data_IF_215048240813
#
_entry.id   IF_215048240813
#
_cell.length_a   1.000
_cell.length_b   1.000
_cell.length_c   1.000
_cell.angle_alpha   90.00
_cell.angle_beta   90.00
_cell.angle_gamma   90.00
#
_symmetry.space_group_name_H-M   'P 1'
#
loop_
_entity.id
_entity.type
_entity.pdbx_description
1 polymer ?
#
# COMPACT_ATOMS: atom_id res chain seq x y z
N UNK A 1 -5.66 -18.23 22.35
CA UNK A 1 -6.69 -17.69 22.92
C UNK A 1 -7.68 -17.24 22.43
N UNK A 2 -8.99 -17.26 22.06
CA UNK A 2 -10.14 -17.30 21.15
C UNK A 2 -10.62 -16.23 21.98
N UNK A 3 -10.87 -14.99 21.60
CA UNK A 3 -12.04 -14.10 22.04
C UNK A 3 -12.92 -14.76 22.80
N UNK A 4 -14.03 -15.27 22.53
CA UNK A 4 -14.65 -16.49 23.24
C UNK A 4 -14.01 -16.60 24.49
N UNK A 5 -12.67 -17.53 24.38
CA UNK A 5 -12.75 -18.05 25.56
C UNK A 5 -11.98 -16.89 26.81
N UNK A 6 -12.05 -15.77 26.31
CA UNK A 6 -11.97 -14.25 27.18
C UNK A 6 -13.09 -14.07 27.79
N UNK A 7 -13.79 -13.90 26.92
CA UNK A 7 -15.47 -13.61 27.69
C UNK A 7 -16.03 -15.13 28.44
N UNK A 8 -15.46 -16.15 28.12
CA UNK A 8 -16.28 -17.23 29.21
C UNK A 8 -15.43 -16.94 30.55
N UNK A 9 -13.56 -17.09 30.51
CA UNK A 9 -13.41 -16.80 31.47
C UNK A 9 -13.57 -15.44 32.67
N UNK A 10 -13.74 -14.20 31.54
CA UNK A 10 -14.39 -13.27 32.51
C UNK A 10 -15.76 -13.21 33.17
N UNK A 11 -16.69 -14.06 32.33
CA UNK A 11 -18.74 -14.35 32.85
C UNK A 11 -17.51 -15.35 34.47
N UNK A 12 -16.97 -16.35 34.07
CA UNK A 12 -16.89 -17.01 35.20
C UNK A 12 -16.36 -16.57 36.48
N UNK A 13 -15.59 -15.55 36.02
CA UNK A 13 -14.57 -14.39 37.02
C UNK A 13 -15.68 -13.74 37.83
N UNK A 14 -16.54 -13.36 37.20
CA UNK A 14 -17.87 -12.58 37.93
C UNK A 14 -19.06 -13.38 38.57
N UNK A 15 -19.14 -15.00 38.42
CA UNK A 15 -19.93 -15.40 39.24
C UNK A 15 -19.02 -16.10 40.48
N UNK A 16 -17.61 -16.55 40.11
CA UNK A 16 -16.81 -16.63 41.23
C UNK A 16 -17.13 -15.85 42.11
N UNK A 17 -16.28 -14.12 41.92
CA UNK A 17 -15.97 -12.74 42.96
C UNK A 17 -17.82 -12.43 43.43
N UNK A 18 -18.75 -12.70 42.70
CA UNK A 18 -20.05 -12.40 43.11
C UNK A 18 -20.32 -13.52 44.61
N UNK A 19 -19.89 -14.73 44.75
CA UNK A 19 -20.32 -15.90 45.20
C UNK A 19 -19.21 -14.92 46.89
N UNK A 20 -18.09 -14.24 46.53
CA UNK A 20 -17.50 -13.83 47.35
C UNK A 20 -17.75 -12.78 48.38
N UNK A 21 -18.08 -11.48 47.72
CA UNK A 21 -17.95 -10.02 47.65
C UNK A 21 -19.34 -9.43 47.39
N UNK A 22 -20.49 -10.46 46.85
CA UNK A 22 -21.96 -10.02 46.77
C UNK A 22 -22.02 -9.69 45.25
N UNK A 23 -23.28 -9.84 44.41
CA UNK A 23 -23.61 -9.18 42.94
C UNK A 23 -22.54 -8.05 43.02
N UNK A 24 -23.55 -7.04 43.81
CA UNK A 24 -23.25 -5.52 43.71
C UNK A 24 -22.35 -4.99 43.12
N UNK A 25 -21.46 -5.81 44.35
CA UNK A 25 -19.84 -5.29 44.15
C UNK A 25 -18.68 -5.54 42.99
N UNK A 26 -19.51 -6.92 43.04
CA UNK A 26 -18.58 -8.09 41.79
C UNK A 26 -18.79 -7.22 40.34
N UNK A 27 -20.00 -6.89 40.64
CA UNK A 27 -20.69 -6.18 38.79
C UNK A 27 -19.88 -4.73 38.96
N UNK A 28 -19.78 -4.06 39.96
CA UNK A 28 -19.28 -3.07 40.28
C UNK A 28 -18.00 -2.77 39.41
N UNK A 29 -17.14 -3.82 40.06
CA UNK A 29 -15.61 -3.98 39.53
C UNK A 29 -14.91 -4.66 38.48
N UNK A 30 -16.24 -5.50 37.81
CA UNK A 30 -15.60 -6.20 36.62
C UNK A 30 -16.80 -5.51 35.25
N UNK A 31 -17.24 -4.17 35.42
CA UNK A 31 -17.59 -3.49 34.17
C UNK A 31 -18.95 -4.65 34.36
N UNK A 32 -19.79 -5.18 34.88
CA UNK A 32 -21.36 -5.35 34.41
C UNK A 32 -22.26 -4.87 35.30
N UNK A 33 -23.33 -4.75 34.34
CA UNK A 33 -24.49 -4.18 34.81
C UNK A 33 -25.59 -5.74 35.39
N UNK A 34 -25.84 -5.37 36.92
CA UNK A 34 -26.56 -6.53 37.65
C UNK A 34 -27.48 -7.52 37.22
N UNK A 35 -28.16 -6.67 36.35
CA UNK A 35 -29.25 -7.58 35.26
C UNK A 35 -28.82 -8.83 34.72
N UNK A 36 -28.04 -8.76 33.91
CA UNK A 36 -26.99 -9.53 33.36
C UNK A 36 -26.23 -10.89 34.15
N UNK A 37 -25.83 -10.36 35.43
CA UNK A 37 -26.01 -11.64 36.60
C UNK A 37 -27.27 -12.38 37.07
N UNK A 38 -27.92 -11.49 37.47
CA UNK A 38 -29.53 -12.35 37.43
C UNK A 38 -30.11 -12.75 36.20
N UNK A 39 -30.04 -12.24 34.78
CA UNK A 39 -30.73 -13.03 34.14
C UNK A 39 -30.16 -14.84 33.61
N UNK A 40 -28.42 -14.64 34.02
CA UNK A 40 -27.75 -16.04 33.84
C UNK A 40 -27.43 -16.74 35.57
N UNK A 41 -27.75 -16.52 36.24
CA UNK A 41 -28.25 -17.01 37.70
C UNK A 41 -28.78 -18.14 37.35
N UNK A 42 -29.83 -18.36 37.05
CA UNK A 42 -30.97 -19.43 37.16
C UNK A 42 -30.57 -20.50 36.38
N UNK A 43 -30.14 -20.18 35.10
CA UNK A 43 -29.11 -21.14 33.88
C UNK A 43 -28.14 -22.01 34.63
N UNK A 44 -27.13 -20.83 35.19
CA UNK A 44 -26.22 -21.97 35.66
C UNK A 44 -26.58 -22.68 37.46
N UNK A 45 -27.75 -22.19 37.66
CA UNK A 45 -27.83 -22.96 38.91
C UNK A 45 -28.33 -24.36 38.80
N UNK A 46 -28.98 -24.48 37.23
CA UNK A 46 -29.80 -25.20 37.00
C UNK A 46 -28.73 -26.46 35.88
N UNK A 47 -27.99 -25.63 35.08
CA UNK A 47 -27.24 -26.51 33.98
C UNK A 47 -25.97 -25.87 34.49
N UNK A 48 -25.43 -25.24 35.44
CA UNK A 48 -24.19 -25.25 35.76
C UNK A 48 -23.28 -23.80 34.89
N UNK A 49 -21.77 -23.85 35.56
CA UNK A 49 -21.24 -22.66 35.18
C UNK A 49 -20.71 -23.20 33.47
N UNK A 50 -20.85 -24.07 32.78
CA UNK A 50 -20.58 -24.35 31.85
C UNK A 50 -21.04 -23.33 30.17
N UNK A 51 -22.48 -23.46 31.04
CA UNK A 51 -23.67 -22.34 30.22
C UNK A 51 -23.51 -20.98 29.85
N UNK A 52 -22.36 -20.41 30.69
CA UNK A 52 -21.07 -19.06 30.50
C UNK A 52 -20.60 -19.10 29.28
N UNK A 53 -20.22 -20.38 28.43
CA UNK A 53 -19.64 -20.60 27.27
C UNK A 53 -20.54 -19.76 26.24
N UNK A 54 -19.86 -18.49 25.64
CA UNK A 54 -20.49 -18.41 24.25
C UNK A 54 -21.02 -19.29 23.38
N UNK A 55 -21.74 -19.61 23.27
CA UNK A 55 -22.38 -20.42 21.84
C UNK A 55 -21.97 -20.09 20.85
N UNK A 56 -21.39 -20.93 19.62
CA UNK A 56 -21.10 -21.20 18.61
C UNK A 56 -21.92 -20.39 17.81
N UNK A 57 -21.86 -19.20 17.18
CA UNK A 57 -22.61 -18.54 16.25
C UNK A 57 -22.95 -19.02 14.89
N UNK A 58 -24.22 -20.20 14.67
CA UNK A 58 -24.41 -20.73 13.92
C UNK A 58 -24.45 -19.44 13.18
N UNK A 59 -23.72 -19.63 11.97
CA UNK A 59 -23.36 -19.53 10.46
C UNK A 59 -25.14 -18.53 10.39
N UNK A 60 -25.82 -16.98 10.31
CA UNK A 60 -27.37 -17.02 9.80
C UNK A 60 -27.97 -17.57 8.59
N UNK A 61 -28.56 -18.36 8.11
CA UNK A 61 -29.35 -19.17 7.25
C UNK A 61 -29.23 -17.67 6.61
N UNK A 62 -28.81 -17.81 5.24
CA UNK A 62 -29.01 -16.59 4.57
C UNK A 62 -30.40 -16.74 3.35
N UNK A 63 -31.12 -16.06 3.65
CA UNK A 63 -32.69 -16.55 2.65
C UNK A 63 -32.24 -16.53 1.11
N UNK A 64 -31.00 -15.65 0.83
CA UNK A 64 -30.65 -15.40 -0.69
C UNK A 64 -29.15 -16.57 -1.07
N UNK A 65 -29.21 -17.25 0.27
CA UNK A 65 -27.80 -18.11 -0.70
C UNK A 65 -28.23 -18.76 -1.30
N UNK A 66 -27.65 -19.29 -2.51
CA UNK A 66 -27.65 -20.49 -3.59
C UNK A 66 -27.83 -21.75 -3.06
N UNK A 67 -28.84 -22.67 -3.89
CA UNK A 67 -28.55 -23.93 -2.95
C UNK A 67 -27.65 -24.63 -3.39
N UNK A 68 -26.73 -25.71 -2.52
CA UNK A 68 -26.28 -26.55 -2.98
C UNK A 68 -25.64 -26.91 -4.15
N UNK A 69 -26.13 -27.68 -4.12
CA UNK A 69 -26.27 -27.61 -6.19
C UNK A 69 -25.74 -26.81 -7.18
N UNK A 70 -25.70 -25.78 -7.25
CA UNK A 70 -25.76 -24.28 -7.95
C UNK A 70 -24.26 -23.90 -7.14
N UNK A 71 -24.07 -23.70 -6.27
CA UNK A 71 -22.63 -23.72 -5.18
C UNK A 71 -21.66 -24.60 -6.16
N UNK A 72 -21.97 -25.84 -5.91
CA UNK A 72 -21.10 -27.20 -6.42
C UNK A 72 -21.10 -27.06 -8.39
N UNK A 73 -21.92 -26.35 -8.66
CA UNK A 73 -21.72 -26.23 -9.89
C UNK A 73 -20.96 -25.36 -10.22
N UNK A 74 -20.68 -23.92 -9.77
CA UNK A 74 -19.71 -23.17 -9.81
C UNK A 74 -18.48 -23.27 -9.31
N UNK A 75 -18.84 -24.15 -8.41
CA UNK A 75 -16.90 -24.65 -7.73
C UNK A 75 -15.88 -25.88 -8.98
N UNK A 76 -17.27 -26.36 -9.52
CA UNK A 76 -16.85 -27.43 -10.63
C UNK A 76 -16.41 -26.81 -11.84
N UNK A 77 -17.08 -25.90 -12.25
CA UNK A 77 -17.12 -25.51 -13.28
C UNK A 77 -15.78 -24.11 -13.24
N UNK A 78 -15.75 -23.28 -12.08
CA UNK A 78 -14.29 -22.63 -11.96
C UNK A 78 -13.03 -23.36 -11.74
N UNK A 79 -13.26 -25.11 -11.29
CA UNK A 79 -12.06 -25.40 -10.93
C UNK A 79 -11.63 -26.22 -12.80
N UNK A 80 -12.47 -26.34 -13.82
CA UNK A 80 -12.43 -26.77 -15.21
C UNK A 80 -12.05 -25.79 -15.82
N UNK A 81 -12.25 -24.34 -15.77
CA UNK A 81 -11.41 -23.28 -16.51
C UNK A 81 -11.20 -22.12 -15.59
N UNK A 82 -9.75 -22.58 -14.65
CA UNK A 82 -9.27 -21.62 -13.66
C UNK A 82 -9.23 -20.21 -14.06
N UNK A 83 -8.75 -19.69 -15.35
CA UNK A 83 -8.78 -18.91 -16.41
C UNK A 83 -9.51 -17.64 -15.89
N UNK A 84 -11.26 -18.27 -15.94
CA UNK A 84 -12.27 -17.51 -15.84
C UNK A 84 -12.60 -16.71 -14.82
N UNK A 85 -12.94 -15.48 -14.83
CA UNK A 85 -13.13 -14.60 -13.97
C UNK A 85 -14.78 -14.60 -13.63
N UNK A 86 -15.51 -14.40 -11.98
CA UNK A 86 -16.49 -14.88 -11.79
C UNK A 86 -17.55 -14.72 -12.68
N UNK A 87 -17.47 -13.44 -13.47
CA UNK A 87 -18.50 -12.92 -14.61
C UNK A 87 -19.07 -13.51 -15.74
N UNK A 88 -17.49 -14.13 -16.50
CA UNK A 88 -17.54 -14.89 -17.25
C UNK A 88 -18.07 -16.44 -17.05
N UNK A 89 -17.63 -16.79 -15.71
CA UNK A 89 -18.39 -17.94 -15.32
C UNK A 89 -19.95 -17.97 -14.94
N UNK A 90 -20.53 -16.52 -14.80
CA UNK A 90 -21.71 -16.84 -14.36
C UNK A 90 -22.22 -16.66 -15.70
N UNK A 91 -21.70 -15.88 -17.12
CA UNK A 91 -21.92 -15.87 -17.89
C UNK A 91 -22.44 -17.09 -18.55
N UNK A 92 -21.09 -18.54 -18.88
CA UNK A 92 -21.46 -19.28 -19.18
C UNK A 92 -22.28 -20.41 -18.70
N UNK A 93 -22.41 -20.44 -17.19
CA UNK A 93 -23.36 -21.38 -16.37
C UNK A 93 -24.75 -20.94 -17.06
N UNK A 94 -25.21 -19.71 -17.24
CA UNK A 94 -26.51 -19.32 -17.55
C UNK A 94 -26.63 -19.90 -19.41
N UNK A 95 -25.56 -20.67 -19.76
CA UNK A 95 -25.79 -20.80 -21.89
C UNK A 95 -26.92 -22.18 -20.85
N UNK A 96 -27.78 -22.58 -22.02
CA UNK A 96 -28.63 -23.85 -22.21
C UNK A 96 -27.06 -25.38 -22.37
N UNK A 97 -26.59 -25.11 -23.12
CA UNK A 97 -25.16 -25.98 -22.91
C UNK A 97 -24.67 -26.74 -21.67
N UNK A 98 -24.39 -25.68 -20.88
CA UNK A 98 -23.58 -25.40 -19.46
C UNK A 98 -24.79 -25.42 -18.31
N UNK A 99 -25.94 -25.80 -18.86
CA UNK A 99 -27.20 -26.00 -17.50
C UNK A 99 -27.85 -24.86 -17.62
N UNK A 100 -27.93 -23.81 -18.31
CA UNK A 100 -28.60 -22.69 -18.52
C UNK A 100 -28.96 -22.10 -16.71
N UNK A 101 -27.93 -21.91 -15.65
CA UNK A 101 -28.17 -21.65 -14.28
C UNK A 101 -27.81 -20.20 -14.53
N UNK A 102 -29.18 -19.48 -14.19
CA UNK A 102 -28.87 -18.46 -13.86
C UNK A 102 -28.60 -17.39 -12.53
N UNK A 103 -27.04 -16.58 -12.81
CA UNK A 103 -26.49 -16.42 -11.43
C UNK A 103 -26.21 -15.00 -11.62
N UNK A 104 -25.57 -13.92 -10.34
CA UNK A 104 -25.33 -13.15 -10.99
C UNK A 104 -23.80 -12.98 -10.53
N UNK A 105 -22.64 -12.85 -11.45
CA UNK A 105 -21.33 -12.27 -10.97
C UNK A 105 -21.05 -12.07 -9.75
N UNK A 106 -21.56 -11.13 -8.94
CA UNK A 106 -21.57 -11.27 -6.91
C UNK A 106 -21.67 -12.47 -6.45
N UNK A 107 -22.60 -13.34 -6.49
CA UNK A 107 -23.23 -14.54 -6.64
C UNK A 107 -22.22 -15.59 -6.41
N UNK A 108 -21.52 -15.49 -7.70
CA UNK A 108 -20.24 -16.43 -7.81
C UNK A 108 -19.38 -16.09 -7.29
N UNK A 109 -19.24 -15.08 -7.24
CA UNK A 109 -17.61 -14.56 -6.47
C UNK A 109 -17.63 -14.49 -5.04
N UNK A 110 -18.77 -14.47 -4.23
CA UNK A 110 -19.68 -14.80 -2.60
C UNK A 110 -19.03 -16.61 -2.49
N UNK A 111 -19.72 -17.44 -3.40
CA UNK A 111 -19.53 -18.51 -3.68
C UNK A 111 -18.04 -19.00 -3.42
N UNK A 112 -17.07 -18.61 -4.68
CA UNK A 112 -15.56 -18.85 -4.77
C UNK A 112 -14.89 -18.31 -3.31
N UNK A 113 -15.17 -17.03 -2.75
CA UNK A 113 -14.28 -16.43 -2.13
C UNK A 113 -14.73 -17.21 -0.43
N UNK A 114 -15.88 -18.01 -0.32
CA UNK A 114 -16.55 -18.92 0.52
C UNK A 114 -15.58 -20.22 0.79
N UNK A 115 -15.46 -20.51 -0.92
CA UNK A 115 -14.24 -21.56 -0.74
C UNK A 115 -12.89 -21.93 -0.90
N UNK A 116 -12.22 -20.22 -0.58
CA UNK A 116 -11.03 -19.98 -0.94
C UNK A 116 -10.88 -20.22 -2.39
N UNK A 117 -11.55 -19.78 -3.65
CA UNK A 117 -11.03 -19.99 -5.10
C UNK A 117 -11.40 -18.66 -5.50
N UNK A 118 -11.14 -18.03 -4.91
CA UNK A 118 -11.59 -16.13 -5.11
C UNK A 118 -10.78 -15.55 -6.10
N UNK A 119 -9.22 -16.17 -6.27
CA UNK A 119 -8.55 -15.66 -7.34
C UNK A 119 -8.13 -16.61 -8.26
N UNK A 120 -7.90 -16.35 -9.48
CA UNK A 120 -6.95 -17.51 -10.40
C UNK A 120 -5.90 -18.30 -10.07
N UNK A 121 -5.32 -18.32 -8.88
CA UNK A 121 -4.21 -18.34 -8.21
C UNK A 121 -4.43 -19.73 -7.49
N UNK A 122 -5.60 -19.52 -6.48
CA UNK A 122 -5.93 -20.57 -6.04
C UNK A 122 -6.67 -21.27 -6.44
N UNK A 123 -7.41 -20.88 -7.64
CA UNK A 123 -8.07 -22.25 -8.50
C UNK A 123 -6.95 -23.25 -9.20
N UNK A 124 -6.09 -22.44 -10.04
CA UNK A 124 -4.90 -23.06 -10.38
C UNK A 124 -4.01 -24.42 -9.54
N UNK A 125 -4.09 -23.72 -7.93
CA UNK A 125 -3.27 -24.37 -7.23
C UNK A 125 -3.83 -25.67 -7.04
N UNK A 126 -5.13 -25.91 -7.43
CA UNK A 126 -6.39 -27.01 -6.82
C UNK A 126 -6.29 -28.13 -8.28
N UNK A 127 -5.97 -27.13 -9.02
CA UNK A 127 -6.48 -28.59 -10.41
C UNK A 127 -5.12 -29.42 -10.20
N UNK A 128 -5.61 -30.99 -10.33
CA UNK A 128 -4.57 -32.04 -10.50
C UNK A 128 -3.66 -31.83 -11.93
N UNK A 129 -2.47 -31.92 -12.30
CA UNK A 129 -1.72 -31.39 -13.35
C UNK A 129 -1.58 -30.04 -14.03
N UNK A 130 -1.54 -29.45 -12.84
CA UNK A 130 -1.17 -28.08 -12.84
C UNK A 130 -0.13 -27.81 -12.47
N UNK A 131 0.83 -29.13 -12.27
CA UNK A 131 2.30 -28.65 -12.21
C UNK A 131 1.94 -27.31 -12.89
N UNK A 132 2.84 -26.18 -11.98
CA UNK A 132 3.34 -25.09 -12.65
C UNK A 132 4.19 -24.78 -13.47
N UNK A 133 3.86 -24.61 -14.68
CA UNK A 133 4.59 -24.75 -16.03
C UNK A 133 5.74 -24.46 -15.80
N UNK A 134 6.89 -25.69 -15.83
CA UNK A 134 8.37 -25.27 -15.19
C UNK A 134 8.48 -24.08 -15.92
N UNK A 135 8.43 -22.85 -15.25
CA UNK A 135 8.71 -21.47 -15.41
C UNK A 135 9.89 -21.69 -16.44
N UNK A 136 9.31 -21.77 -18.04
CA UNK A 136 10.65 -21.82 -19.28
C UNK A 136 11.45 -20.50 -18.58
N UNK A 137 12.41 -21.55 -18.03
CA UNK A 137 13.64 -21.10 -17.16
C UNK A 137 13.73 -19.87 -18.38
N UNK A 138 13.32 -18.62 -17.92
CA UNK A 138 13.59 -17.52 -18.54
C UNK A 138 15.12 -17.48 -18.55
N UNK A 139 15.30 -17.26 -19.64
CA UNK A 139 16.89 -17.41 -19.85
C UNK A 139 17.25 -16.09 -19.14
N UNK A 140 18.46 -17.00 -18.41
CA UNK A 140 18.86 -16.27 -16.74
C UNK A 140 18.60 -14.52 -17.16
N UNK A 141 17.76 -14.24 -16.15
CA UNK A 141 18.18 -13.04 -16.72
C UNK A 141 19.14 -11.78 -16.44
N UNK A 142 19.38 -11.05 -17.83
CA UNK A 142 20.76 -10.70 -17.33
C UNK A 142 20.29 -9.88 -16.39
N UNK A 143 21.61 -10.72 -15.15
CA UNK A 143 22.03 -10.40 -13.81
C UNK A 143 21.10 -8.73 -13.54
N UNK A 144 20.51 -8.94 -12.86
CA UNK A 144 19.72 -7.25 -12.69
C UNK A 144 21.24 -6.62 -12.49
N UNK A 145 21.43 -5.72 -13.15
CA UNK A 145 22.49 -4.80 -13.00
C UNK A 145 21.73 -4.17 -11.53
N UNK A 146 22.04 -4.72 -10.32
CA UNK A 146 22.16 -4.03 -9.13
C UNK A 146 23.34 -3.34 -8.96
N UNK A 147 23.26 -1.62 -9.66
CA UNK A 147 23.64 -0.81 -8.79
C UNK A 147 24.08 -1.05 -7.41
N UNK A 148 24.99 -1.51 -6.93
CA UNK A 148 25.60 -1.54 -5.61
C UNK A 148 25.78 -0.08 -5.39
N UNK A 149 24.44 0.45 -4.85
CA UNK A 149 24.15 1.67 -4.87
C UNK A 149 24.63 2.01 -2.76
N UNK A 150 25.96 1.91 -2.62
CA UNK A 150 26.26 2.43 -1.80
C UNK A 150 26.18 3.69 -0.65
N UNK A 151 26.43 4.43 -1.48
CA UNK A 151 26.41 6.33 -1.05
C UNK A 151 25.64 7.02 -1.78
N UNK A 152 25.24 8.38 -1.16
CA UNK A 152 24.93 8.88 -1.58
C UNK A 152 25.32 9.40 -3.12
N UNK A 153 24.29 9.68 -4.02
CA UNK A 153 24.64 10.11 -5.32
C UNK A 153 24.75 9.07 -6.03
N UNK A 154 25.36 7.67 -6.04
CA UNK A 154 25.72 6.90 -6.53
C UNK A 154 24.36 6.71 -7.68
N UNK A 155 23.12 6.80 -6.86
CA UNK A 155 21.77 6.69 -8.21
C UNK A 155 21.02 7.67 -7.80
N UNK A 156 20.22 8.38 -8.08
CA UNK A 156 18.94 9.03 -8.10
C UNK A 156 18.62 8.91 -9.16
N UNK A 157 16.90 8.97 -8.62
CA UNK A 157 16.02 8.61 -9.40
C UNK A 157 15.22 10.30 -9.15
N UNK A 158 14.42 9.99 -10.71
CA UNK A 158 13.94 11.74 -11.09
C UNK A 158 11.93 10.97 -11.55
N UNK A 159 11.52 11.97 -10.98
CA UNK A 159 9.93 11.53 -11.60
C UNK A 159 8.88 12.72 -11.43
N UNK A 160 7.88 12.90 -12.38
CA UNK A 160 6.84 14.06 -12.30
C UNK A 160 5.85 13.02 -11.61
N UNK A 161 5.04 14.00 -10.59
CA UNK A 161 3.65 13.96 -10.52
C UNK A 161 2.57 14.60 -10.21
N UNK A 162 1.39 14.17 -11.50
CA UNK A 162 0.52 15.16 -11.81
C UNK A 162 -0.23 15.44 -10.42
N UNK A 163 -0.10 17.26 -10.03
CA UNK A 163 -1.38 17.64 -8.72
C UNK A 163 -2.58 17.54 -9.12
N UNK A 164 -3.31 18.58 -10.43
CA UNK A 164 -4.18 18.79 -10.79
C UNK A 164 -3.95 20.25 -11.55
N UNK A 165 -5.28 20.81 -11.83
CA UNK A 165 -5.47 22.01 -12.17
C UNK A 165 -5.60 22.98 -11.08
N UNK A 166 -4.82 23.65 -10.68
CA UNK A 166 -5.29 24.96 -9.32
C UNK A 166 -6.06 26.35 -9.93
N UNK A 167 -6.91 26.78 -9.00
CA UNK A 167 -7.51 28.56 -9.22
C UNK A 167 -6.23 29.20 -9.31
N UNK A 168 -6.47 29.91 -10.36
CA UNK A 168 -5.14 31.38 -10.22
C UNK A 168 -4.04 30.72 -11.04
N UNK A 169 -3.80 29.01 -11.49
CA UNK A 169 -2.72 29.15 -12.24
C UNK A 169 -3.24 28.79 -13.67
N UNK A 170 -2.28 29.65 -14.74
CA UNK A 170 -3.01 29.12 -16.39
C UNK A 170 -1.89 27.81 -16.83
N UNK A 171 -2.52 26.47 -16.67
CA UNK A 171 -1.75 25.67 -16.71
C UNK A 171 -2.49 24.23 -15.88
N UNK A 172 -1.16 23.21 -15.75
CA UNK A 172 -1.18 22.09 -14.92
C UNK A 172 0.13 21.83 -13.85
N UNK A 173 -0.60 21.96 -12.93
CA UNK A 173 0.58 21.83 -11.70
C UNK A 173 1.20 20.42 -11.54
N UNK A 174 2.40 20.27 -11.73
CA UNK A 174 3.29 19.12 -11.10
C UNK A 174 4.36 19.49 -10.24
N UNK A 175 4.46 17.90 -9.69
CA UNK A 175 5.72 17.92 -8.52
C UNK A 175 6.60 17.36 -9.53
N UNK A 176 7.79 17.79 -9.37
CA UNK A 176 8.61 17.25 -9.78
C UNK A 176 9.91 16.60 -8.61
N UNK A 177 10.45 15.87 -8.71
CA UNK A 177 10.84 14.91 -7.33
C UNK A 177 12.10 14.08 -7.46
N UNK A 178 12.85 14.33 -6.76
CA UNK A 178 14.44 13.26 -6.76
C UNK A 178 14.44 12.95 -5.67
N UNK A 179 15.25 11.37 -6.08
CA UNK A 179 15.59 10.61 -4.74
C UNK A 179 16.78 10.16 -4.63
N UNK A 180 17.73 10.59 -3.78
CA UNK A 180 18.87 9.33 -3.92
C UNK A 180 18.44 8.13 -3.04
N UNK A 181 19.03 7.13 -3.90
CA UNK A 181 18.51 5.56 -3.88
C UNK A 181 19.06 5.31 -2.24
N UNK A 182 20.56 5.72 -2.09
CA UNK A 182 21.25 5.52 -0.91
C UNK A 182 20.91 5.69 0.42
N UNK A 183 20.38 7.34 0.65
CA UNK A 183 20.00 8.02 1.50
C UNK A 183 18.70 7.88 2.41
N UNK A 184 18.46 7.95 1.31
CA UNK A 184 16.28 7.99 0.79
C UNK A 184 16.06 9.85 0.89
N UNK A 185 17.45 10.72 0.40
CA UNK A 185 17.35 12.20 0.57
C UNK A 185 16.49 12.45 -0.71
N UNK A 186 15.23 13.53 -0.71
CA UNK A 186 14.91 13.68 -1.45
C UNK A 186 14.53 15.50 -1.90
N UNK A 187 14.53 15.62 -3.19
CA UNK A 187 14.38 16.72 -3.49
C UNK A 187 12.88 17.10 -4.66
N UNK A 188 12.14 18.12 -4.48
CA UNK A 188 11.71 18.27 -4.81
C UNK A 188 10.71 20.07 -5.27
N UNK A 189 9.98 20.10 -6.23
CA UNK A 189 9.47 21.63 -5.89
C UNK A 189 7.77 21.27 -7.35
N UNK A 190 7.23 22.07 -6.92
CA UNK A 190 6.13 22.28 -7.06
C UNK A 190 6.26 23.27 -8.52
N UNK A 191 5.75 23.21 -9.72
CA UNK A 191 5.73 24.08 -11.31
C UNK A 191 4.38 23.91 -12.08
N UNK A 192 3.81 24.83 -12.86
CA UNK A 192 3.05 24.71 -13.59
C UNK A 192 3.55 24.91 -14.88
N UNK A 193 2.79 23.76 -15.53
CA UNK A 193 3.24 24.20 -17.47
C UNK A 193 2.19 23.60 -17.78
N UNK A 194 2.09 24.18 -19.37
CA UNK A 194 1.00 24.24 -20.46
C UNK A 194 0.17 22.69 -20.14
N UNK A 195 0.70 21.56 -20.30
CA UNK A 195 0.22 20.51 -20.36
C UNK A 195 1.48 19.45 -19.62
N UNK A 196 2.39 19.18 -20.64
CA UNK A 196 3.14 18.00 -19.82
C UNK A 196 4.55 18.73 -18.85
N UNK A 197 5.14 17.87 -18.09
CA UNK A 197 6.24 17.79 -17.49
C UNK A 197 7.26 18.70 -18.30
N UNK A 198 7.60 20.21 -17.78
CA UNK A 198 8.60 20.80 -18.49
C UNK A 198 9.97 20.60 -18.33
N UNK A 199 10.65 19.85 -19.51
CA UNK A 199 12.32 19.45 -19.08
C UNK A 199 13.10 20.66 -18.43
N UNK A 200 12.97 22.08 -18.74
CA UNK A 200 13.88 23.06 -17.96
C UNK A 200 13.55 22.65 -16.40
N UNK A 201 12.63 22.56 -16.08
CA UNK A 201 12.29 22.46 -14.58
C UNK A 201 12.94 21.08 -14.40
N UNK A 202 12.74 19.73 -14.46
CA UNK A 202 13.44 18.55 -14.84
C UNK A 202 15.08 18.93 -14.40
N UNK A 203 15.70 19.40 -15.47
CA UNK A 203 17.04 19.41 -15.73
C UNK A 203 17.85 20.55 -14.60
N UNK A 204 16.83 21.91 -14.09
CA UNK A 204 17.00 22.72 -13.00
C UNK A 204 17.04 21.95 -11.87
N UNK A 205 16.14 21.09 -10.90
CA UNK A 205 16.18 20.13 -10.41
C UNK A 205 17.42 19.15 -10.24
N UNK A 206 18.09 18.42 -11.41
CA UNK A 206 18.95 17.74 -10.90
C UNK A 206 20.25 18.39 -10.96
N UNK A 207 20.31 19.50 -12.07
CA UNK A 207 21.59 20.41 -11.45
C UNK A 207 21.39 20.86 -9.89
N UNK A 208 20.43 21.56 -9.40
CA UNK A 208 20.24 21.14 -7.75
C UNK A 208 20.79 20.43 -6.75
N UNK A 209 19.88 19.21 -7.68
CA UNK A 209 20.98 17.78 -7.31
C UNK A 209 21.90 17.50 -6.67
N UNK A 210 22.76 17.51 -7.90
CA UNK A 210 24.40 17.69 -8.10
C UNK A 210 24.74 18.64 -7.05
N UNK A 211 24.69 19.74 -7.39
CA UNK A 211 25.43 20.97 -6.35
C UNK A 211 25.25 20.42 -4.94
N UNK A 212 23.98 20.07 -4.77
CA UNK A 212 24.03 19.79 -2.90
C UNK A 212 24.82 18.96 -2.25
N UNK A 213 24.62 17.56 -3.61
CA UNK A 213 25.65 16.36 -3.51
C UNK A 213 27.00 16.83 -3.54
N UNK A 214 27.62 17.75 -4.28
CA UNK A 214 28.78 18.32 -3.98
C UNK A 214 29.70 18.88 -3.33
N UNK A 215 28.40 20.11 -2.49
CA UNK A 215 28.91 20.83 -1.11
C UNK A 215 28.75 19.71 -0.03
N UNK A 216 28.07 18.27 -0.22
CA UNK A 216 28.21 17.30 0.91
C UNK A 216 29.75 16.35 0.58
N UNK A 217 30.12 16.60 -0.11
CA UNK A 217 31.16 15.62 -0.33
C UNK A 217 30.93 14.44 -1.76
N UNK A 218 29.58 14.15 -1.71
CA UNK A 218 29.26 13.46 -3.14
C UNK A 218 29.61 13.71 -4.52
N UNK A 219 29.34 12.77 -5.15
CA UNK A 219 29.30 12.74 -6.33
C UNK A 219 27.86 12.29 -7.10
N UNK A 220 27.28 13.31 -7.88
CA UNK A 220 26.16 12.51 -8.94
C UNK A 220 26.74 11.43 -9.56
N UNK A 221 26.77 10.39 -9.51
CA UNK A 221 27.22 9.05 -11.12
C UNK A 221 26.30 9.01 -11.67
N UNK A 222 24.81 8.23 -11.15
CA UNK A 222 23.84 7.99 -11.87
C UNK A 222 22.60 8.98 -11.86
N UNK A 223 21.52 9.14 -12.85
CA UNK A 223 20.51 9.56 -12.98
C UNK A 223 19.23 8.33 -13.66
N UNK A 224 18.15 7.92 -12.70
CA UNK A 224 17.76 6.89 -13.31
C UNK A 224 15.89 7.54 -13.98
N UNK A 225 15.06 7.32 -14.73
CA UNK A 225 14.14 7.78 -14.76
C UNK A 225 13.50 7.16 -15.95
N UNK A 226 11.83 7.49 -15.77
CA UNK A 226 11.07 6.73 -16.81
C UNK A 226 11.46 7.27 -18.01
N UNK A 227 10.48 6.78 -19.50
CA UNK A 227 10.21 7.11 -20.42
C UNK A 227 9.68 8.23 -20.78
N UNK A 228 9.39 9.02 -20.08
CA UNK A 228 8.82 10.22 -19.71
C UNK A 228 9.07 11.09 -21.45
N UNK A 229 8.55 12.07 -21.76
CA UNK A 229 8.92 12.86 -23.21
C UNK A 229 9.97 14.06 -22.14
N UNK A 230 9.76 14.61 -21.36
CA UNK A 230 10.58 15.69 -20.72
C UNK A 230 11.83 14.97 -20.24
N UNK A 231 12.34 13.30 -20.34
CA UNK A 231 13.40 13.06 -19.97
C UNK A 231 14.00 12.42 -21.11
N UNK A 232 13.56 12.02 -22.13
CA UNK A 232 14.26 11.96 -23.20
C UNK A 232 14.19 13.21 -24.08
N UNK A 233 14.03 14.27 -23.41
CA UNK A 233 14.70 15.78 -24.83
C UNK A 233 15.61 15.52 -24.05
N UNK A 234 16.53 15.94 -25.42
CA UNK A 234 17.87 16.17 -25.60
C UNK A 234 18.55 17.13 -24.19
N UNK A 235 17.79 18.07 -24.17
CA UNK A 235 18.39 19.01 -23.24
C UNK A 235 18.40 18.60 -21.63
N UNK A 236 17.56 17.51 -21.46
CA UNK A 236 17.88 16.54 -20.04
C UNK A 236 18.83 15.91 -20.52
N UNK A 237 19.13 15.21 -21.12
CA UNK A 237 19.86 14.08 -21.21
C UNK A 237 21.45 15.07 -21.05
N UNK A 238 21.73 16.10 -22.06
CA UNK A 238 22.85 16.95 -22.03
C UNK A 238 23.19 17.72 -20.43
N UNK A 239 22.16 17.61 -19.81
CA UNK A 239 22.28 18.67 -18.76
C UNK A 239 22.99 17.07 -17.36
N UNK A 240 22.11 16.36 -17.41
CA UNK A 240 23.02 15.34 -17.15
C UNK A 240 24.06 14.55 -17.05
N UNK A 241 24.67 14.47 -18.27
CA UNK A 241 25.68 14.33 -18.93
C UNK A 241 26.91 15.32 -17.98
N UNK A 242 26.26 16.86 -18.68
CA UNK A 242 27.09 17.99 -18.10
C UNK A 242 27.63 18.15 -16.57
N UNK A 243 26.64 16.94 -16.08
CA UNK A 243 27.12 16.87 -14.68
C UNK A 243 28.30 15.54 -14.31
N UNK A 244 28.81 15.23 -15.37
CA UNK A 244 29.39 14.20 -15.64
C UNK A 244 28.57 12.62 -14.61
N UNK A 245 27.22 12.62 -15.29
CA UNK A 245 26.28 11.53 -14.37
C UNK A 245 25.79 10.71 -15.57
N UNK A 246 25.74 9.30 -15.79
CA UNK A 246 24.98 8.84 -16.81
C UNK A 246 23.28 9.01 -16.53
N UNK A 247 22.65 8.61 -17.75
CA UNK A 247 21.11 9.06 -17.95
C UNK A 247 21.03 7.73 -17.99
N UNK A 248 20.05 7.06 -17.00
CA UNK A 248 19.25 5.48 -17.18
C UNK A 248 18.07 5.65 -17.55
N UNK A 249 17.26 4.94 -18.17
CA UNK A 249 16.13 4.92 -19.05
C UNK A 249 15.77 3.25 -18.17
N UNK A 250 14.42 3.26 -17.50
CA UNK A 250 13.80 2.33 -16.71
C UNK A 250 13.39 1.27 -18.21
N UNK A 251 13.88 0.23 -18.28
CA UNK A 251 13.63 -0.82 -18.78
C UNK A 251 11.68 -1.02 -18.76
N UNK A 252 11.32 -0.98 -19.95
CA UNK A 252 9.80 -1.26 -20.43
C UNK A 252 9.04 -2.33 -19.38
N UNK A 253 8.52 -2.26 -19.13
CA UNK A 253 7.71 -3.39 -18.35
C UNK A 253 8.24 -3.82 -16.97
N UNK A 254 9.42 -3.12 -16.84
CA UNK A 254 10.13 -3.27 -15.21
C UNK A 254 9.77 -1.86 -14.16
N UNK A 255 8.89 -2.09 -13.72
CA UNK A 255 8.23 -0.63 -13.15
C UNK A 255 9.15 -0.85 -11.44
N UNK A 256 9.75 -2.03 -11.29
CA UNK A 256 10.57 -2.02 -10.17
C UNK A 256 11.99 -1.30 -10.05
N UNK A 257 12.53 -1.34 -11.00
CA UNK A 257 13.60 -0.23 -11.43
C UNK A 257 13.19 1.17 -10.63
N UNK A 258 12.38 1.78 -10.67
CA UNK A 258 11.58 3.07 -9.83
C UNK A 258 10.80 3.41 -8.59
N UNK A 259 10.86 2.14 -8.32
CA UNK A 259 9.85 1.26 -7.14
C UNK A 259 10.21 2.91 -5.58
N UNK A 260 11.88 3.16 -5.84
CA UNK A 260 12.17 4.36 -4.80
C UNK A 260 11.20 5.56 -5.01
N UNK A 261 11.13 6.16 -6.01
CA UNK A 261 10.25 7.62 -5.74
C UNK A 261 8.99 6.96 -6.47
N UNK A 262 8.41 6.28 -6.81
CA UNK A 262 7.36 5.34 -7.19
C UNK A 262 6.25 5.55 -5.46
N UNK A 263 7.39 5.11 -3.87
CA UNK A 263 7.09 4.37 -3.20
C UNK A 263 6.72 6.00 -2.11
N UNK A 264 8.04 7.16 -3.21
CA UNK A 264 8.15 8.17 -2.24
C UNK A 264 6.73 9.03 -2.53
N UNK A 265 6.56 9.07 -3.55
CA UNK A 265 5.01 9.81 -4.06
C UNK A 265 4.22 9.20 -3.88
N UNK A 266 4.19 7.66 -2.89
CA UNK A 266 2.27 7.48 -2.32
C UNK A 266 2.62 8.12 -0.76
N UNK A 267 3.98 8.25 -0.11
CA UNK A 267 4.12 8.61 0.72
C UNK A 267 4.07 10.37 1.18
N UNK A 268 4.42 11.01 -0.11
CA UNK A 268 3.87 12.51 -0.04
C UNK A 268 2.35 12.93 -0.55
N UNK A 269 1.77 12.16 -1.24
CA UNK A 269 0.01 11.78 -1.20
C UNK A 269 -0.32 11.59 0.22
N UNK A 270 -0.24 10.99 0.73
CA UNK A 270 -0.40 10.43 1.92
C UNK A 270 -0.20 11.59 3.36
N UNK A 271 0.81 11.76 3.27
CA UNK A 271 1.52 12.39 4.22
C UNK A 271 1.72 13.68 4.16
N UNK A 272 1.61 14.58 3.03
CA UNK A 272 1.67 15.80 2.26
C UNK A 272 0.67 16.31 1.96
N UNK A 273 -0.06 15.61 0.51
CA UNK A 273 -0.93 16.27 -0.23
C UNK A 273 -2.57 16.17 0.41
N UNK A 274 -2.44 14.86 0.92
CA UNK A 274 -4.11 14.39 1.78
C UNK A 274 -4.32 15.62 2.49
N UNK A 275 -3.43 15.81 3.36
CA UNK A 275 -3.74 16.92 4.92
C UNK A 275 -3.81 17.96 4.30
N UNK A 276 -2.82 18.53 3.10
CA UNK A 276 -2.92 19.99 2.54
C UNK A 276 -4.60 20.36 1.40
N UNK A 277 -5.14 19.36 0.99
CA UNK A 277 -6.15 19.11 0.34
C UNK A 277 -7.08 19.35 1.34
N UNK A 278 -7.17 18.57 2.17
CA UNK A 278 -8.44 18.07 3.32
C UNK A 278 -8.38 19.68 3.85
N UNK A 279 -7.20 20.44 4.28
CA UNK A 279 -7.38 21.84 5.16
C UNK A 279 -8.03 22.86 4.25
N UNK A 280 -7.80 22.58 2.88
CA UNK A 280 -8.45 23.63 1.89
C UNK A 280 -9.22 23.17 1.14
N UNK A 281 -10.60 23.80 0.89
CA UNK A 281 -11.31 23.78 -0.59
C UNK A 281 -11.03 24.21 -1.49
N UNK A 282 -10.25 25.16 -1.77
CA UNK A 282 -10.14 25.38 -2.94
C UNK A 282 -8.04 25.73 -2.96
N UNK A 283 -7.11 24.96 -2.89
CA UNK A 283 -6.03 24.91 -2.63
C UNK A 283 -5.21 25.91 -3.60
N UNK A 284 -4.56 26.99 -2.70
CA UNK A 284 -3.59 27.65 -3.94
C UNK A 284 -1.96 27.84 -4.31
N UNK A 285 -1.46 27.54 -5.63
CA UNK A 285 -0.67 27.28 -5.56
C UNK A 285 0.86 27.61 -4.92
N UNK A 286 0.76 28.72 -4.41
CA UNK A 286 1.42 29.10 -3.30
C UNK A 286 1.91 28.67 -1.92
N UNK A 287 0.32 28.06 -1.79
CA UNK A 287 0.28 27.29 -0.52
C UNK A 287 1.01 25.87 -0.83
N UNK A 288 0.43 25.00 -1.95
CA UNK A 288 1.01 23.32 -2.18
C UNK A 288 2.64 23.87 -2.26
N UNK A 289 2.80 25.04 -2.87
CA UNK A 289 4.36 24.93 -2.88
C UNK A 289 5.33 24.78 -1.24
N UNK A 290 4.70 25.90 -0.50
CA UNK A 290 4.90 26.06 0.83
C UNK A 290 5.05 24.47 1.70
N UNK A 291 3.62 23.91 1.57
CA UNK A 291 3.31 22.76 1.85
C UNK A 291 4.54 21.72 1.40
N UNK A 292 4.79 21.71 0.55
CA UNK A 292 5.84 20.74 -0.04
C UNK A 292 7.24 21.18 0.93
N UNK A 293 7.68 22.36 0.28
CA UNK A 293 8.76 22.81 1.20
C UNK A 293 8.71 22.04 2.21
N UNK A 294 7.80 22.39 3.25
CA UNK A 294 7.69 22.41 4.93
C UNK A 294 7.98 20.93 4.75
N UNK A 295 6.85 20.35 4.00
CA UNK A 295 7.21 18.58 4.25
C UNK A 295 8.49 17.84 3.76
N UNK A 296 9.31 18.37 2.96
CA UNK A 296 10.37 17.84 2.50
C UNK A 296 11.38 18.28 3.11
N UNK A 297 11.61 19.52 3.91
CA UNK A 297 12.39 19.73 5.71
C UNK A 297 11.81 18.60 6.72
N UNK A 298 11.02 18.45 6.50
CA UNK A 298 10.74 17.49 7.99
C UNK A 298 10.76 15.56 7.19
N UNK A 299 10.28 15.79 6.33
CA UNK A 299 11.10 14.17 5.37
C UNK A 299 12.67 14.04 5.95
N UNK A 300 13.29 14.35 5.12
CA UNK A 300 14.75 14.77 5.32
C UNK A 300 15.50 14.89 6.49
N UNK A 301 14.82 15.57 7.16
CA UNK A 301 15.54 16.19 8.08
C UNK A 301 15.33 15.76 9.64
N UNK A 302 14.14 14.93 9.86
CA UNK A 302 13.28 14.88 11.20
C UNK A 302 12.42 13.18 11.07
N UNK A 303 11.82 12.90 10.17
CA UNK A 303 11.30 11.84 10.00
C UNK A 303 12.31 10.95 9.87
N UNK A 304 11.97 9.56 10.77
CA UNK A 304 12.63 8.09 10.88
C UNK A 304 12.36 7.76 9.49
N UNK A 305 13.74 6.84 9.70
CA UNK A 305 13.58 6.09 8.35
C UNK A 305 13.89 4.40 8.43
N UNK A 306 12.71 3.73 8.62
CA UNK A 306 13.56 2.25 8.78
C UNK A 306 13.66 1.46 7.83
N UNK A 307 14.31 2.15 6.66
CA UNK A 307 14.81 1.39 5.92
C UNK A 307 16.03 0.90 5.73
N UNK A 308 16.59 -0.71 4.88
CA UNK A 308 17.41 -0.92 5.67
C UNK A 308 19.30 -0.34 5.80
N UNK A 309 19.16 0.88 5.66
CA UNK A 309 20.64 1.88 5.18
C UNK A 309 19.99 2.55 5.79
N UNK A 310 18.94 3.11 6.26
CA UNK A 310 18.94 4.50 7.24
C UNK A 310 18.73 4.15 8.88
N UNK A 311 17.96 2.75 9.04
CA UNK A 311 18.45 2.22 10.21
C UNK A 311 17.41 2.98 11.70
N UNK A 312 16.25 4.13 10.83
CA UNK A 312 15.73 5.01 12.00
C UNK A 312 16.55 6.06 11.87
N UNK A 313 17.45 6.48 10.94
CA UNK A 313 18.05 8.03 11.09
C UNK A 313 16.99 8.66 10.05
N UNK A 314 17.31 10.42 9.81
CA UNK A 314 16.84 10.60 8.99
C UNK A 314 17.58 10.43 7.81
N UNK A 315 17.36 10.67 6.41
CA UNK A 315 17.87 10.66 5.01
C UNK A 315 19.14 12.23 5.17
N UNK A 316 18.49 13.25 6.01
CA UNK A 316 19.91 13.84 5.74
C UNK A 316 21.31 13.64 6.92
N UNK A 317 21.25 12.80 7.87
CA UNK A 317 22.38 12.12 8.22
C UNK A 317 23.28 11.40 7.85
N UNK A 318 22.66 10.26 6.25
CA UNK A 318 23.66 10.11 5.70
C UNK A 318 24.23 10.68 4.39
N UNK A 319 23.49 11.82 4.51
CA UNK A 319 24.27 12.87 3.49
C UNK A 319 25.10 13.89 3.75
N UNK A 320 24.34 14.27 4.86
CA UNK A 320 25.77 15.24 5.77
C UNK A 320 26.65 14.92 7.15
N UNK A 321 26.02 13.75 7.68
CA UNK A 321 26.81 13.42 8.63
C UNK A 321 25.67 14.24 9.91
N UNK A 322 26.20 13.41 11.37
CA UNK A 322 25.12 14.37 12.49
C UNK A 322 25.15 15.45 12.50
N UNK A 323 26.44 16.01 12.33
CA UNK A 323 26.95 17.39 12.45
C UNK A 323 26.12 18.36 12.28
N UNK A 324 25.08 18.23 10.84
CA UNK A 324 24.51 19.33 10.28
C UNK A 324 23.18 18.94 9.88
N UNK A 325 22.20 18.57 10.77
CA UNK A 325 21.42 18.22 10.66
C UNK A 325 20.25 19.06 10.86
N UNK A 326 20.65 20.56 10.74
CA UNK A 326 19.11 21.68 10.25
C UNK A 326 20.48 22.53 9.30
N UNK A 327 19.77 22.87 8.35
CA UNK A 327 20.07 24.06 7.63
C UNK A 327 19.42 25.36 8.70
N UNK A 328 20.69 26.17 9.75
CA UNK A 328 19.73 27.56 10.11
C UNK A 328 19.48 28.23 9.32
#
# INVERSE_FOLDING_TARGET
MTNDDLLYRQRLLLFAKAAEVGVSRACRELGYHRSWYYRWKPVVERQGLEMLRPRERRMPRMPNQLPPWIEERIISFALGHPGLGPRRVAAQLGLPMWGGVVVSASGVLKVLRRHGLGTRIQRLGLVAGYAAKPTREAPPLPEPLHLEVEHPGDLVQVDCFYIGRLSGTRGRTWQYTTIDVASSFVWGSVQVSEVNPDTKHCSALVRRVASELAAAGWKLKAVSTDNGGEFRAEPFTRAVIGLGAKHRFIRAGRPQTNGCVERLHRTILEECWRPSFARALVPRYTALKRDLEAYLSYYNYERAHTGRRNKGRPPAELVYGARKMRPR
#
